data_IF_085889051838
#
_entry.id   IF_085889051838
#
_cell.length_a   1.000
_cell.length_b   1.000
_cell.length_c   1.000
_cell.angle_alpha   90.00
_cell.angle_beta   90.00
_cell.angle_gamma   90.00
#
_symmetry.space_group_name_H-M   'P 1'
#
loop_
_entity.id
_entity.type
_entity.pdbx_description
1 polymer ?
#
# COMPACT_ATOMS: atom_id res chain seq x y z
N UNK A 1 30.36 19.46 14.50
CA UNK A 1 29.15 19.08 13.16
C UNK A 1 29.00 17.66 13.43
N UNK A 2 30.09 16.82 13.00
CA UNK A 2 29.52 15.52 13.32
C UNK A 2 28.81 14.53 14.41
N UNK A 3 28.83 15.17 15.54
CA UNK A 3 28.46 14.57 16.55
C UNK A 3 27.06 14.85 16.72
N UNK A 4 26.42 16.14 16.48
CA UNK A 4 25.23 17.04 16.04
C UNK A 4 24.65 16.23 14.64
N UNK A 5 25.14 15.90 13.86
CA UNK A 5 24.76 14.88 12.82
C UNK A 5 24.21 13.91 13.16
N UNK A 6 25.45 13.16 13.84
CA UNK A 6 24.81 11.89 14.38
C UNK A 6 23.76 11.65 15.36
N UNK A 7 23.76 12.49 16.30
CA UNK A 7 22.79 13.01 17.10
C UNK A 7 20.82 12.97 16.70
N UNK A 8 20.76 13.74 15.48
CA UNK A 8 20.27 13.92 14.48
C UNK A 8 19.70 13.01 13.29
N UNK A 9 20.37 12.34 13.34
CA UNK A 9 19.84 10.71 12.74
C UNK A 9 19.77 9.54 13.37
N UNK A 10 20.13 9.63 15.03
CA UNK A 10 19.34 8.98 16.30
C UNK A 10 17.94 9.14 16.33
N UNK A 11 17.76 10.57 16.75
CA UNK A 11 16.68 11.19 17.18
C UNK A 11 15.52 10.45 16.16
N UNK A 12 15.92 10.52 14.68
CA UNK A 12 14.58 10.58 13.30
C UNK A 12 14.89 8.79 13.53
N UNK A 13 15.59 7.95 13.69
CA UNK A 13 15.62 6.97 13.61
C UNK A 13 14.18 6.20 14.66
N UNK A 14 14.85 6.98 15.93
CA UNK A 14 13.82 6.46 16.71
C UNK A 14 12.22 6.84 16.73
N UNK A 15 12.20 7.97 16.21
CA UNK A 15 10.83 8.98 15.86
C UNK A 15 10.25 7.74 14.68
N UNK A 16 10.95 7.68 13.75
CA UNK A 16 10.16 6.23 12.49
C UNK A 16 9.85 5.24 13.07
N UNK A 17 10.94 4.87 14.52
CA UNK A 17 10.02 3.35 15.16
C UNK A 17 9.24 3.50 15.91
N UNK A 18 8.76 4.51 16.59
CA UNK A 18 7.67 5.26 17.51
C UNK A 18 6.43 5.13 16.97
N UNK A 19 6.69 5.93 15.42
CA UNK A 19 5.57 6.32 14.73
C UNK A 19 5.03 4.71 13.79
N UNK A 20 6.13 3.89 13.63
CA UNK A 20 6.01 2.72 13.02
C UNK A 20 4.98 1.66 13.70
N UNK A 21 5.28 2.00 14.78
CA UNK A 21 5.08 0.98 16.47
C UNK A 21 3.23 1.29 16.65
N UNK A 22 3.14 2.95 16.55
CA UNK A 22 1.47 3.59 16.86
C UNK A 22 0.60 3.16 15.53
N UNK A 23 1.24 3.08 14.17
CA UNK A 23 0.66 2.54 12.91
C UNK A 23 -0.16 1.18 13.12
N UNK A 24 1.16 0.03 13.69
CA UNK A 24 0.64 -0.90 13.84
C UNK A 24 -0.01 -1.34 15.12
N UNK A 25 -0.14 -0.59 15.96
CA UNK A 25 -1.33 -0.50 17.12
C UNK A 25 -2.55 -0.37 16.47
N UNK A 26 -2.46 0.94 16.03
CA UNK A 26 -3.62 1.34 14.88
C UNK A 26 -4.28 0.07 14.36
N UNK A 27 -3.88 -0.10 13.26
CA UNK A 27 -4.03 -1.66 12.55
C UNK A 27 -4.65 -2.71 13.50
N UNK A 28 -4.24 -2.94 14.25
CA UNK A 28 -4.42 -3.90 14.99
C UNK A 28 -5.74 -3.72 15.67
N UNK A 29 -6.14 -2.49 15.75
CA UNK A 29 -7.26 -2.31 16.98
C UNK A 29 -8.51 -2.02 15.75
N UNK A 30 -8.13 -2.02 14.37
CA UNK A 30 -9.20 -2.06 13.29
C UNK A 30 -9.84 -3.71 12.85
N UNK A 31 -9.06 -4.60 13.56
CA UNK A 31 -9.05 -6.14 13.02
C UNK A 31 -7.86 -6.87 13.87
N UNK A 32 -8.56 -8.54 13.42
CA UNK A 32 -7.82 -9.28 14.15
C UNK A 32 -6.96 -10.08 12.69
N UNK A 33 -7.40 -10.13 11.35
CA UNK A 33 -6.35 -10.48 10.26
C UNK A 33 -5.84 -9.28 9.94
N UNK A 34 -4.92 -9.20 9.17
CA UNK A 34 -4.16 -8.48 8.58
C UNK A 34 -3.64 -9.46 7.01
N UNK A 35 -4.10 -8.99 6.05
CA UNK A 35 -3.90 -9.28 4.45
C UNK A 35 -2.67 -8.31 3.58
N UNK A 36 -1.65 -8.64 3.02
CA UNK A 36 -0.64 -7.84 2.47
C UNK A 36 -0.07 -8.43 1.58
N UNK A 37 0.51 -7.66 0.74
CA UNK A 37 1.77 -8.24 -0.58
C UNK A 37 3.09 -8.87 0.22
N UNK A 38 3.37 -9.47 -0.27
CA UNK A 38 5.02 -10.04 0.25
C UNK A 38 5.87 -8.65 0.30
N UNK A 39 6.83 -8.86 1.19
CA UNK A 39 8.68 -7.66 1.37
C UNK A 39 9.07 -7.85 -0.15
N UNK A 40 8.75 -6.27 -0.31
CA UNK A 40 9.56 -6.07 -1.68
C UNK A 40 10.35 -5.18 -1.99
N UNK A 41 11.15 -4.13 -0.61
CA UNK A 41 11.53 -3.59 -0.40
C UNK A 41 13.22 -3.79 -0.57
N UNK A 42 13.75 -4.78 -0.89
CA UNK A 42 14.97 -5.51 -1.24
C UNK A 42 15.44 -5.10 -2.96
N UNK A 43 14.27 -5.39 -3.23
CA UNK A 43 14.23 -5.03 -5.09
C UNK A 43 13.89 -3.43 -5.55
N UNK A 44 13.44 -2.90 -4.76
CA UNK A 44 13.04 -1.24 -4.66
C UNK A 44 14.90 -0.57 -4.09
N UNK A 45 15.16 -1.41 -3.43
CA UNK A 45 16.93 -0.71 -3.29
C UNK A 45 17.74 -1.09 -4.25
N UNK A 46 17.77 -1.72 -5.08
CA UNK A 46 18.70 -1.68 -6.17
C UNK A 46 18.95 -0.89 -6.63
N UNK A 47 20.02 -0.32 -7.61
CA UNK A 47 20.33 0.71 -8.30
C UNK A 47 20.77 0.36 -9.38
N UNK A 48 20.73 1.24 -10.34
CA UNK A 48 21.42 1.35 -11.65
C UNK A 48 22.57 0.96 -11.99
N UNK A 49 23.56 -0.40 -12.38
CA UNK A 49 24.75 -0.55 -12.98
C UNK A 49 25.51 0.93 -13.53
N UNK A 50 24.81 1.10 -14.48
CA UNK A 50 25.38 2.50 -15.95
C UNK A 50 25.15 3.87 -15.24
N UNK A 51 25.87 4.39 -15.35
CA UNK A 51 25.32 5.94 -15.11
C UNK A 51 24.35 6.56 -16.59
N UNK A 52 23.53 6.59 -16.75
CA UNK A 52 22.67 7.62 -18.08
C UNK A 52 22.57 9.13 -17.85
N UNK A 53 22.60 9.54 -18.95
CA UNK A 53 22.10 10.80 -19.10
C UNK A 53 20.65 10.98 -19.66
N UNK A 54 19.51 11.68 -19.45
CA UNK A 54 18.49 12.27 -20.27
C UNK A 54 18.48 13.27 -21.49
N UNK A 55 18.15 13.14 -22.19
CA UNK A 55 18.03 14.41 -23.57
C UNK A 55 18.49 15.32 -23.26
N UNK A 56 18.31 15.81 -22.08
CA UNK A 56 18.65 17.38 -21.82
C UNK A 56 20.31 17.35 -21.41
N UNK A 57 20.63 15.97 -21.10
CA UNK A 57 22.11 15.56 -20.69
C UNK A 57 22.23 15.80 -19.47
N UNK A 58 21.26 15.65 -18.16
CA UNK A 58 21.23 15.56 -17.02
C UNK A 58 21.08 14.05 -16.77
N UNK A 59 22.35 14.17 -15.66
CA UNK A 59 22.26 12.13 -14.91
C UNK A 59 21.29 11.92 -14.49
N UNK A 60 21.00 11.11 -14.92
CA UNK A 60 19.87 10.19 -14.35
C UNK A 60 19.86 9.46 -12.68
N UNK A 61 18.98 9.68 -11.76
CA UNK A 61 19.08 9.13 -10.46
C UNK A 61 19.47 7.55 -10.84
N UNK A 62 20.74 7.09 -10.36
CA UNK A 62 20.69 5.80 -10.23
C UNK A 62 19.55 5.00 -8.71
N UNK A 63 19.21 5.60 -8.16
CA UNK A 63 18.25 4.85 -6.94
C UNK A 63 17.24 5.81 -7.18
N UNK A 64 16.27 4.74 -7.18
CA UNK A 64 14.57 5.24 -7.99
C UNK A 64 13.74 5.44 -6.45
N UNK A 65 13.61 4.63 -5.29
CA UNK A 65 13.19 4.60 -3.69
C UNK A 65 13.85 5.10 -2.87
N UNK A 66 15.78 5.28 -2.78
CA UNK A 66 16.09 5.14 -1.57
C UNK A 66 16.28 6.08 -0.39
N UNK A 67 15.45 7.14 -0.53
CA UNK A 67 15.24 8.76 0.11
C UNK A 67 14.14 7.85 0.14
N UNK A 68 12.91 7.23 0.21
CA UNK A 68 11.34 7.09 0.78
C UNK A 68 11.55 5.60 1.35
N UNK A 69 12.54 4.48 0.88
CA UNK A 69 12.73 3.51 2.03
C UNK A 69 13.20 3.75 2.91
N UNK A 70 14.24 4.56 3.05
CA UNK A 70 14.97 5.63 4.10
C UNK A 70 14.25 6.24 5.10
N UNK A 71 13.23 6.78 4.57
CA UNK A 71 11.69 7.55 5.45
C UNK A 71 11.05 6.82 6.05
N UNK A 72 10.55 5.70 5.60
CA UNK A 72 9.17 5.26 5.71
C UNK A 72 9.63 3.89 6.31
N UNK A 73 10.78 3.23 5.75
CA UNK A 73 10.88 1.83 6.59
C UNK A 73 10.15 0.71 6.25
N UNK A 74 9.66 0.50 5.12
CA UNK A 74 8.75 -0.50 4.67
C UNK A 74 8.75 -1.91 5.36
N UNK A 75 10.09 -2.33 5.26
CA UNK A 75 10.37 -3.82 5.99
C UNK A 75 10.09 -3.60 6.90
N UNK A 76 10.42 -2.57 7.98
CA UNK A 76 10.57 -2.80 9.16
C UNK A 76 8.98 -2.38 9.68
N UNK A 77 8.27 -1.36 9.03
CA UNK A 77 6.80 -2.09 9.08
C UNK A 77 6.07 -2.63 8.99
N UNK A 78 6.27 -3.62 8.26
CA UNK A 78 5.50 -4.80 8.12
C UNK A 78 6.31 -5.90 8.74
N UNK A 79 7.43 -5.89 9.42
CA UNK A 79 8.00 -6.66 10.46
C UNK A 79 7.39 -6.56 11.40
N UNK A 80 7.02 -5.02 11.82
CA UNK A 80 6.15 -4.73 13.16
C UNK A 80 5.17 -5.53 13.33
N UNK A 81 4.27 -5.23 12.19
CA UNK A 81 3.13 -5.75 11.92
C UNK A 81 2.83 -6.94 12.25
N UNK A 82 3.75 -7.61 11.41
CA UNK A 82 3.88 -9.57 11.55
C UNK A 82 4.02 -9.44 13.32
N UNK A 83 4.75 -8.83 14.04
CA UNK A 83 5.60 -9.40 15.20
C UNK A 83 4.09 -9.16 16.06
N UNK A 84 3.20 -7.80 15.49
CA UNK A 84 1.85 -7.58 16.87
C UNK A 84 0.86 -8.25 16.53
N UNK A 85 0.53 -8.20 15.28
CA UNK A 85 -0.44 -9.67 14.75
C UNK A 85 -0.36 -10.83 15.81
N UNK A 86 0.85 -11.31 15.04
CA UNK A 86 1.34 -12.54 15.87
C UNK A 86 1.01 -12.62 17.46
N UNK A 87 1.82 -11.68 18.23
CA UNK A 87 1.94 -11.79 19.75
C UNK A 87 0.73 -11.76 20.43
N UNK A 88 -0.59 -11.05 19.81
CA UNK A 88 -1.59 -10.44 20.16
C UNK A 88 -2.92 -11.51 19.70
N UNK A 89 -2.42 -12.83 18.85
CA UNK A 89 -3.51 -13.44 19.06
C UNK A 89 -4.42 -13.52 17.63
N UNK A 90 -3.56 -12.24 16.97
CA UNK A 90 -4.14 -12.18 15.70
C UNK A 90 -3.40 -12.95 14.15
N UNK A 91 -3.77 -12.56 13.29
CA UNK A 91 -3.08 -13.61 12.02
C UNK A 91 -2.73 -12.07 10.98
N UNK A 92 -1.35 -12.73 10.49
CA UNK A 92 -1.04 -12.13 9.64
C UNK A 92 -0.68 -13.15 8.42
N UNK A 93 -1.17 -12.28 7.41
CA UNK A 93 -0.93 -13.18 5.93
C UNK A 93 -0.21 -12.61 4.75
N UNK A 94 0.51 -12.95 4.19
CA UNK A 94 0.90 -12.41 3.08
C UNK A 94 0.57 -13.29 1.71
N UNK A 95 -0.14 -12.82 0.50
CA UNK A 95 -0.74 -12.99 -0.42
C UNK A 95 0.58 -13.30 -1.30
N UNK A 96 0.39 -14.44 -2.39
CA UNK A 96 1.28 -14.51 -3.61
C UNK A 96 2.04 -13.67 -4.50
N UNK A 97 2.87 -14.13 -4.80
CA UNK A 97 3.39 -12.32 -5.42
C UNK A 97 2.32 -12.63 -6.70
N UNK A 98 2.18 -14.21 -7.77
CA UNK A 98 0.89 -13.92 -8.69
C UNK A 98 0.03 -13.18 -8.19
N UNK A 99 -0.64 -12.83 -6.90
CA UNK A 99 -2.21 -12.84 -7.25
C UNK A 99 -2.36 -11.04 -7.33
N UNK A 100 -1.33 -10.29 -7.62
CA UNK A 100 -2.10 -9.23 -8.69
C UNK A 100 -3.27 -8.53 -8.54
N UNK A 101 -3.39 -8.07 -6.82
CA UNK A 101 -4.27 -7.46 -6.75
C UNK A 101 -4.54 -5.94 -7.41
N UNK A 102 -3.54 -5.13 -7.33
CA UNK A 102 -3.63 -3.99 -8.13
C UNK A 102 -3.97 -4.21 -9.47
N UNK A 103 -3.78 -5.06 -10.17
CA UNK A 103 -4.38 -5.49 -11.99
C UNK A 103 -5.43 -6.63 -12.03
N UNK A 104 -6.27 -7.29 -11.19
CA UNK A 104 -7.30 -7.63 -11.62
C UNK A 104 -8.41 -7.06 -11.34
N UNK A 105 -9.61 -7.30 -11.84
CA UNK A 105 -10.96 -7.11 -12.07
C UNK A 105 -12.09 -8.18 -12.02
N UNK A 106 -12.73 -7.80 -10.71
CA UNK A 106 -13.85 -8.96 -10.23
C UNK A 106 -14.71 -8.93 -11.41
N UNK A 107 -15.05 -8.31 -12.04
CA UNK A 107 -16.50 -8.20 -12.84
C UNK A 107 -15.89 -8.69 -14.24
N UNK A 108 -15.11 -8.91 -14.40
CA UNK A 108 -15.05 -9.43 -15.85
C UNK A 108 -13.67 -11.01 -15.69
N UNK A 109 -13.24 -11.36 -14.05
CA UNK A 109 -12.79 -12.33 -13.72
C UNK A 109 -11.38 -12.10 -14.93
N UNK A 110 -11.05 -10.69 -14.68
CA UNK A 110 -9.29 -11.13 -15.84
C UNK A 110 -8.40 -10.28 -14.95
N UNK A 111 -6.95 -9.91 -15.46
CA UNK A 111 -6.32 -9.13 -15.20
C UNK A 111 -5.68 -8.04 -15.57
N UNK A 112 -5.94 -6.88 -15.87
CA UNK A 112 -6.08 -5.64 -16.71
C UNK A 112 -5.05 -5.03 -16.11
N UNK A 113 -3.79 -4.78 -16.86
CA UNK A 113 -2.87 -3.48 -16.32
C UNK A 113 -3.74 -2.11 -16.37
N UNK A 114 -3.13 -1.84 -15.07
CA UNK A 114 -3.60 -0.34 -15.01
C UNK A 114 -2.37 0.43 -14.55
N UNK A 115 -2.44 2.22 -14.97
CA UNK A 115 -1.30 3.24 -14.45
C UNK A 115 -1.18 3.13 -13.49
N UNK A 116 -0.18 3.67 -12.77
CA UNK A 116 0.01 3.92 -11.31
C UNK A 116 -0.77 5.46 -11.28
N UNK A 117 -0.45 6.39 -12.35
CA UNK A 117 -1.19 7.34 -12.89
C UNK A 117 -2.74 7.92 -12.14
N UNK A 118 -3.21 6.48 -12.47
CA UNK A 118 -4.83 6.30 -12.79
C UNK A 118 -4.71 6.16 -10.92
N UNK A 119 -5.41 7.35 -10.17
CA UNK A 119 -5.46 7.00 -8.92
C UNK A 119 -7.20 6.45 -8.71
N UNK A 120 -8.00 6.78 -9.32
CA UNK A 120 -9.25 6.37 -9.82
C UNK A 120 -9.25 5.70 -11.12
N UNK A 121 -9.67 4.69 -11.39
CA UNK A 121 -10.23 3.95 -12.61
C UNK A 121 -11.47 3.13 -12.68
N UNK A 122 -12.06 3.07 -14.18
CA UNK A 122 -13.04 2.56 -14.36
C UNK A 122 -13.04 0.86 -13.95
N UNK A 123 -13.66 -0.06 -13.49
CA UNK A 123 -13.77 -1.15 -14.06
C UNK A 123 -14.52 -1.71 -15.53
N UNK A 124 -14.18 -3.07 -15.68
CA UNK A 124 -15.22 -3.42 -17.02
C UNK A 124 -16.46 -2.81 -17.37
N UNK A 125 -17.10 -3.05 -15.92
CA UNK A 125 -18.32 -2.72 -15.99
C UNK A 125 -18.99 -1.11 -16.20
N UNK A 126 -17.27 -0.72 -16.04
CA UNK A 126 -18.31 0.56 -15.75
C UNK A 126 -18.04 1.76 -14.51
N UNK A 127 -18.18 0.79 -13.51
CA UNK A 127 -18.04 1.66 -11.86
C UNK A 127 -16.83 1.74 -11.77
N UNK A 128 -16.93 2.70 -11.08
CA UNK A 128 -15.45 4.16 -10.84
C UNK A 128 -15.07 3.40 -9.51
N UNK A 129 -13.93 3.27 -9.04
CA UNK A 129 -13.13 2.90 -7.94
C UNK A 129 -11.81 3.62 -7.26
N UNK A 130 -11.66 4.11 -6.47
CA UNK A 130 -10.42 4.44 -6.00
C UNK A 130 -9.21 3.20 -5.85
N UNK A 131 -7.99 3.26 -6.26
CA UNK A 131 -7.04 2.37 -7.13
C UNK A 131 -6.33 1.49 -5.70
N UNK A 132 -6.24 2.24 -4.63
CA UNK A 132 -5.86 1.33 -3.62
C UNK A 132 -6.30 0.99 -2.44
N UNK A 133 -7.93 1.55 -2.49
CA UNK A 133 -8.86 1.23 -1.96
C UNK A 133 -8.95 -0.35 -2.60
N UNK A 134 -9.54 0.10 -3.85
CA UNK A 134 -9.76 -1.32 -4.59
C UNK A 134 -8.84 -2.88 -4.66
N UNK A 135 -7.53 -2.14 -4.47
CA UNK A 135 -6.21 -3.30 -4.40
C UNK A 135 -6.55 -3.90 -2.70
N UNK A 136 -6.98 -3.29 -1.97
CA UNK A 136 -7.32 -3.53 -0.54
C UNK A 136 -8.33 -4.48 -0.60
N UNK A 137 -9.73 -3.96 -1.12
CA UNK A 137 -10.80 -4.61 -1.23
C UNK A 137 -10.24 -6.83 -1.83
N UNK A 138 -9.55 -6.07 -2.69
CA UNK A 138 -9.04 -7.61 -3.58
C UNK A 138 -8.61 -8.36 -2.44
N UNK A 139 -7.36 -7.66 -1.72
CA UNK A 139 -6.76 -8.98 -0.46
C UNK A 139 -7.49 -8.55 0.34
N UNK A 140 -8.69 -7.98 0.95
CA UNK A 140 -10.10 -8.56 1.72
C UNK A 140 -9.98 -10.10 1.27
N UNK A 141 -10.42 -9.97 -0.25
CA UNK A 141 -11.51 -10.90 -0.96
C UNK A 141 -10.23 -12.23 -1.08
N UNK A 142 -8.89 -12.28 -0.54
CA UNK A 142 -8.04 -13.29 -0.81
C UNK A 142 -8.51 -14.70 0.44
N UNK A 143 -8.84 -15.78 -0.31
CA UNK A 143 -8.76 -17.34 0.13
C UNK A 143 -7.45 -17.65 0.34
N UNK A 144 -7.08 -17.80 1.55
CA UNK A 144 -5.50 -18.29 2.04
C UNK A 144 -6.21 -19.65 2.09
N UNK A 145 -6.55 -20.88 1.86
CA UNK A 145 -6.44 -22.43 2.06
C UNK A 145 -6.33 -22.35 0.36
N UNK A 146 -7.02 -21.75 -0.96
CA UNK A 146 -6.45 -22.22 -1.73
C UNK A 146 -5.58 -21.65 -3.11
N UNK A 147 -5.07 -20.55 -2.05
CA UNK A 147 -3.99 -19.09 -2.31
C UNK A 147 -4.48 -18.13 -3.74
N UNK A 148 -6.09 -18.29 -3.64
CA UNK A 148 -6.82 -17.25 -5.10
C UNK A 148 -7.82 -16.27 -4.30
N UNK A 149 -8.21 -16.02 -5.13
CA UNK A 149 -9.05 -14.60 -4.91
C UNK A 149 -10.77 -15.22 -4.86
N UNK A 150 -11.08 -15.51 -3.95
CA UNK A 150 -12.49 -15.80 -3.48
C UNK A 150 -13.60 -15.13 -4.26
N UNK A 151 -13.60 -15.27 -5.83
CA UNK A 151 -14.69 -15.04 -6.67
C UNK A 151 -15.82 -14.73 -5.88
N UNK A 152 -16.63 -15.58 -5.19
CA UNK A 152 -17.89 -15.57 -4.30
C UNK A 152 -18.11 -14.20 -3.17
N UNK A 153 -17.04 -14.29 -2.43
CA UNK A 153 -16.72 -13.30 -1.51
C UNK A 153 -16.62 -11.80 -2.31
N UNK A 154 -16.09 -11.89 -3.29
CA UNK A 154 -15.66 -10.41 -4.17
C UNK A 154 -17.45 -10.08 -5.14
N UNK A 155 -18.02 -10.90 -4.93
CA UNK A 155 -19.41 -10.39 -5.54
C UNK A 155 -20.63 -10.35 -4.32
N UNK A 156 -20.24 -10.77 -3.38
CA UNK A 156 -21.15 -10.40 -2.40
C UNK A 156 -21.15 -9.34 -1.18
N UNK A 157 -19.33 -9.25 -1.16
CA UNK A 157 -18.78 -8.09 -0.20
C UNK A 157 -18.85 -6.89 -0.77
N UNK A 158 -19.02 -6.51 -2.60
CA UNK A 158 -18.42 -5.51 -3.16
C UNK A 158 -19.38 -4.19 -3.07
N UNK A 159 -20.53 -4.38 -3.06
CA UNK A 159 -21.26 -3.47 -3.17
C UNK A 159 -21.41 -2.69 -1.79
N UNK A 160 -21.30 -3.34 -0.68
CA UNK A 160 -21.22 -2.90 0.72
C UNK A 160 -19.91 -2.55 1.04
N UNK A 161 -18.86 -3.12 0.51
CA UNK A 161 -17.60 -2.08 0.73
C UNK A 161 -17.58 -0.93 0.03
N UNK A 162 -18.24 -0.68 -1.19
CA UNK A 162 -18.22 0.04 -1.90
C UNK A 162 -18.86 1.22 -1.59
N UNK A 163 -20.21 0.83 -0.64
CA UNK A 163 -20.98 2.00 -0.14
C UNK A 163 -20.04 2.81 0.72
N UNK A 164 -19.26 2.01 1.71
CA UNK A 164 -18.26 2.35 2.29
C UNK A 164 -17.29 3.67 2.09
N UNK A 165 -17.05 2.85 0.83
CA UNK A 165 -15.57 3.88 0.04
C UNK A 165 -16.39 5.20 -0.21
N UNK A 166 -17.00 5.08 -1.04
CA UNK A 166 -18.24 6.55 -1.26
C UNK A 166 -18.38 7.17 -0.26
N UNK A 167 -18.79 6.87 0.90
CA UNK A 167 -19.61 7.48 2.26
C UNK A 167 -17.87 8.21 2.72
N UNK A 168 -16.72 7.30 2.94
CA UNK A 168 -15.37 7.76 3.60
C UNK A 168 -14.80 8.87 2.06
N UNK A 169 -15.18 8.63 0.90
CA UNK A 169 -14.75 9.99 0.39
C UNK A 169 -15.32 11.09 0.17
N UNK A 170 -16.97 11.39 0.36
CA UNK A 170 -17.54 12.45 0.42
C UNK A 170 -17.15 12.94 1.69
N UNK A 171 -16.79 12.17 2.94
CA UNK A 171 -16.82 12.48 3.87
C UNK A 171 -15.39 13.15 4.15
N UNK A 172 -14.32 12.80 2.87
CA UNK A 172 -12.85 13.36 2.90
C UNK A 172 -12.62 14.72 2.23
N UNK A 173 -13.79 14.83 1.30
CA UNK A 173 -14.11 16.16 0.50
C UNK A 173 -14.86 17.10 1.57
N UNK A 174 -15.90 16.79 2.20
CA UNK A 174 -16.28 17.83 2.94
C UNK A 174 -15.89 18.54 3.91
N UNK A 175 -14.72 17.52 4.75
CA UNK A 175 -13.62 18.29 5.42
C UNK A 175 -12.61 18.94 5.21
N UNK A 176 -12.24 18.81 4.05
CA UNK A 176 -10.95 19.12 2.85
C UNK A 176 -9.66 18.82 3.24
N UNK A 177 -10.15 17.35 3.75
CA UNK A 177 -8.92 16.22 4.31
C UNK A 177 -7.83 16.19 3.50
N UNK A 178 -6.74 16.56 3.53
CA UNK A 178 -5.28 16.56 2.00
C UNK A 178 -4.69 14.85 2.02
N UNK A 179 -5.60 14.20 1.08
CA UNK A 179 -5.00 12.60 1.24
C UNK A 179 -3.95 12.91 0.06
N UNK A 180 -2.31 12.62 0.19
CA UNK A 180 -1.67 13.01 -0.80
C UNK A 180 -1.94 11.39 -1.87
N UNK A 181 -1.79 11.61 -3.34
CA UNK A 181 -1.38 10.21 -4.01
C UNK A 181 -3.05 9.94 -4.61
N UNK A 182 -3.74 10.47 -3.44
CA UNK A 182 -5.33 9.63 -3.35
C UNK A 182 -6.00 9.59 -5.03
N UNK A 183 -5.78 10.93 -5.45
CA UNK A 183 -7.02 11.31 -6.25
C UNK A 183 -8.02 11.62 -6.38
N UNK A 184 -8.50 11.76 -4.99
CA UNK A 184 -9.25 13.03 -4.55
C UNK A 184 -9.22 14.12 -4.75
N UNK A 185 -10.02 14.89 -5.58
CA UNK A 185 -10.23 16.40 -5.57
C UNK A 185 -10.66 17.01 -4.55
N UNK A 186 -10.55 18.45 -3.42
CA UNK A 186 -11.02 18.50 -2.34
C UNK A 186 -11.07 19.75 -3.33
N UNK A 187 -12.89 20.15 -3.69
CA UNK A 187 -13.04 21.20 -3.98
C UNK A 187 -13.50 22.36 -3.77
#
# INVERSE_FOLDING_TARGET
LKAKHSELCRINAVNRQLAINEDANHLRSLGDIFVTEPKNAGRLMKRAKETTKDDKGKFNKKKRFGKSIKNRCPSRFQTTVEKKFKITGGTYIEVPNSYRASQYDHTVDDYIKKKLSDRLYKLQNGTEVQRDWYSSFLLYCYDHKIQKIDKHKCITEFDDCYKKEKALIEWIKAHKIKVLNSGIKIA
#
